data_IF_942023390560
#
_entry.id   IF_942023390560
#
_cell.length_a   1.000
_cell.length_b   1.000
_cell.length_c   1.000
_cell.angle_alpha   90.00
_cell.angle_beta   90.00
_cell.angle_gamma   90.00
#
_symmetry.space_group_name_H-M   'P 1'
#
loop_
_entity.id
_entity.type
_entity.pdbx_description
1 polymer ?
#
# COMPACT_ATOMS: atom_id res chain seq x y z
N UNK A 1 6.12 -15.96 21.61
CA UNK A 1 5.56 -15.24 20.40
C UNK A 1 5.69 -16.21 19.37
N UNK A 2 4.86 -16.26 18.37
CA UNK A 2 5.88 -17.39 17.48
C UNK A 2 5.90 -16.47 16.03
N UNK A 3 6.92 -16.81 15.26
CA UNK A 3 7.04 -16.59 13.99
C UNK A 3 6.70 -17.52 12.96
N UNK A 4 5.69 -16.84 11.74
CA UNK A 4 5.48 -17.62 10.46
C UNK A 4 6.06 -17.06 9.61
N UNK A 5 6.77 -18.18 8.55
CA UNK A 5 7.39 -17.91 7.29
C UNK A 5 6.60 -18.52 6.28
N UNK A 6 6.19 -17.31 5.29
CA UNK A 6 5.41 -18.46 4.14
C UNK A 6 6.07 -17.89 2.65
N UNK A 7 6.72 -18.74 1.99
CA UNK A 7 7.07 -18.44 0.67
C UNK A 7 6.79 -19.24 -0.45
N UNK A 8 5.69 -18.31 -1.58
CA UNK A 8 4.84 -18.33 -2.51
C UNK A 8 5.66 -18.25 -3.86
N UNK A 9 5.50 -19.31 -4.45
CA UNK A 9 6.52 -19.30 -6.12
C UNK A 9 5.40 -20.25 -6.76
N UNK A 10 4.92 -19.08 -7.98
CA UNK A 10 4.36 -19.76 -9.11
C UNK A 10 3.52 -18.64 -9.82
N UNK A 11 2.45 -19.05 -10.31
CA UNK A 11 1.26 -18.18 -10.83
C UNK A 11 -0.22 -17.92 -9.80
N UNK A 12 -0.20 -17.12 -9.56
CA UNK A 12 -1.55 -17.10 -8.61
C UNK A 12 -1.46 -17.09 -7.10
N UNK A 13 -0.03 -16.67 -6.42
CA UNK A 13 -0.10 -17.36 -5.69
C UNK A 13 -0.40 -16.30 -4.47
N UNK A 14 -1.25 -17.29 -3.28
CA UNK A 14 -1.51 -16.09 -2.17
C UNK A 14 -0.83 -16.51 -0.90
N UNK A 15 -0.36 -16.26 0.16
CA UNK A 15 0.43 -16.32 1.19
C UNK A 15 -0.51 -16.40 2.32
N UNK A 16 -1.28 -15.50 2.81
CA UNK A 16 -2.03 -15.30 3.77
C UNK A 16 -3.51 -15.40 2.83
N UNK A 17 -4.45 -15.94 2.73
CA UNK A 17 -5.53 -15.56 2.20
C UNK A 17 -6.93 -16.40 2.21
N UNK A 18 -7.70 -15.56 1.55
CA UNK A 18 -9.48 -16.11 1.39
C UNK A 18 -9.72 -16.17 -0.43
N UNK A 19 -10.02 -17.11 -0.58
CA UNK A 19 -10.14 -17.86 -2.08
C UNK A 19 -11.30 -17.56 -2.32
N UNK A 20 -12.59 -17.38 -1.55
CA UNK A 20 -14.09 -16.69 -2.04
C UNK A 20 -14.18 -15.78 -1.30
N UNK A 21 -13.26 -14.67 -0.94
CA UNK A 21 -13.57 -13.23 0.28
C UNK A 21 -13.63 -13.77 1.51
N UNK A 22 -13.72 -12.81 2.77
CA UNK A 22 -14.38 -12.58 4.01
C UNK A 22 -13.37 -11.92 4.49
N UNK A 23 -13.60 -12.30 5.77
CA UNK A 23 -12.51 -11.72 6.79
C UNK A 23 -11.04 -12.30 7.11
N UNK A 24 -10.21 -11.46 7.19
CA UNK A 24 -8.36 -11.62 7.59
C UNK A 24 -7.96 -11.13 8.80
N UNK A 25 -8.02 -11.81 9.69
CA UNK A 25 -7.57 -11.19 10.80
C UNK A 25 -6.31 -11.81 11.35
N UNK A 26 -5.10 -10.79 11.16
CA UNK A 26 -3.72 -11.22 11.57
C UNK A 26 -3.82 -10.51 12.93
N UNK A 27 -3.45 -11.34 14.28
CA UNK A 27 -3.18 -11.00 15.32
C UNK A 27 -1.78 -11.17 16.24
N UNK A 28 -0.76 -10.49 16.35
CA UNK A 28 0.37 -10.82 17.28
C UNK A 28 1.45 -11.89 16.15
N UNK A 29 2.95 -11.28 17.25
CA UNK A 29 3.41 -12.09 16.39
C UNK A 29 3.93 -11.55 15.33
N UNK A 30 5.14 -12.48 14.32
CA UNK A 30 5.98 -11.95 13.63
C UNK A 30 5.60 -12.77 12.13
N UNK A 31 5.73 -12.27 11.25
CA UNK A 31 5.23 -12.86 9.78
C UNK A 31 6.12 -11.94 9.01
N UNK A 32 7.15 -12.96 8.42
CA UNK A 32 7.73 -13.18 7.35
C UNK A 32 7.53 -13.92 5.83
N UNK A 33 7.37 -12.84 5.21
CA UNK A 33 6.44 -13.34 3.81
C UNK A 33 7.04 -13.05 2.95
N UNK A 34 7.44 -14.11 2.15
CA UNK A 34 8.10 -13.81 0.32
C UNK A 34 7.30 -14.61 -0.75
N UNK A 35 7.10 -13.09 -1.65
CA UNK A 35 5.73 -13.54 -2.84
C UNK A 35 6.91 -13.67 -3.76
N UNK A 36 7.08 -14.66 -4.64
CA UNK A 36 7.47 -14.87 -5.87
C UNK A 36 6.95 -15.23 -7.25
N UNK A 37 6.74 -14.44 -8.54
CA UNK A 37 5.84 -15.45 -9.96
C UNK A 37 5.35 -14.00 -10.82
N UNK A 38 3.97 -14.79 -11.27
CA UNK A 38 3.36 -13.56 -12.21
C UNK A 38 2.39 -13.01 -11.44
N UNK A 39 1.55 -13.56 -10.59
CA UNK A 39 0.38 -13.09 -9.70
C UNK A 39 0.41 -12.90 -8.64
N UNK A 40 0.78 -12.39 -7.47
CA UNK A 40 0.90 -13.12 -6.54
C UNK A 40 0.24 -11.55 -5.26
N UNK A 41 -0.52 -12.24 -3.89
CA UNK A 41 -0.80 -11.42 -2.80
C UNK A 41 -0.20 -12.07 -1.88
N UNK A 42 0.31 -11.11 -0.84
CA UNK A 42 1.02 -11.65 0.49
C UNK A 42 0.21 -12.05 1.32
N UNK A 43 -0.74 -10.81 1.84
CA UNK A 43 -1.89 -10.69 2.73
C UNK A 43 -3.54 -10.22 1.75
N UNK A 44 -4.37 -11.17 1.66
CA UNK A 44 -5.61 -11.27 0.70
C UNK A 44 -6.30 -11.78 0.22
N UNK A 45 -6.78 -11.45 -1.03
CA UNK A 45 -7.37 -12.09 -2.35
C UNK A 45 -7.04 -11.71 -3.67
N UNK A 46 -6.88 -12.53 -4.73
CA UNK A 46 -7.16 -12.42 -5.80
C UNK A 46 -8.45 -11.99 -6.57
N UNK A 47 -9.40 -12.63 -6.34
CA UNK A 47 -10.72 -12.32 -7.00
C UNK A 47 -11.90 -11.99 -6.49
N UNK A 48 -12.00 -11.80 -5.28
CA UNK A 48 -12.82 -11.32 -3.87
C UNK A 48 -12.61 -10.26 -3.09
N UNK A 49 -13.79 -9.23 -2.68
CA UNK A 49 -13.55 -8.58 -1.45
C UNK A 49 -12.82 -9.21 -0.25
N UNK A 50 -12.17 -8.11 0.14
CA UNK A 50 -11.31 -8.58 1.51
C UNK A 50 -11.67 -7.88 2.63
N UNK A 51 -12.07 -8.09 3.78
CA UNK A 51 -11.82 -7.11 5.05
C UNK A 51 -10.06 -7.67 6.04
N UNK A 52 -9.60 -7.11 5.89
CA UNK A 52 -8.37 -7.07 6.03
C UNK A 52 -8.01 -6.20 7.65
N UNK A 53 -7.95 -7.16 9.04
CA UNK A 53 -7.13 -6.65 10.49
C UNK A 53 -6.28 -6.68 10.27
N UNK A 54 -5.04 -6.34 10.54
CA UNK A 54 -3.58 -6.40 11.14
C UNK A 54 -3.09 -5.39 12.41
N UNK A 55 -3.35 -6.56 13.08
CA UNK A 55 -3.25 -5.84 15.01
C UNK A 55 -1.91 -5.98 15.74
N UNK A 56 -1.20 -5.53 16.44
CA UNK A 56 -0.09 -5.50 17.02
C UNK A 56 0.90 -6.30 16.33
N UNK A 57 1.09 -6.66 14.79
CA UNK A 57 2.25 -7.97 14.36
C UNK A 57 3.27 -7.60 13.99
N UNK A 58 4.65 -7.92 14.04
CA UNK A 58 5.25 -7.23 12.99
C UNK A 58 5.38 -8.54 11.44
N UNK A 59 5.22 -7.11 10.57
CA UNK A 59 5.17 -7.68 9.17
C UNK A 59 6.24 -7.97 8.05
N UNK A 60 7.02 -8.80 7.98
CA UNK A 60 7.76 -8.19 7.07
C UNK A 60 8.09 -8.51 5.65
N UNK A 61 7.31 -8.27 4.02
CA UNK A 61 6.78 -8.62 3.24
C UNK A 61 8.26 -8.47 2.24
N UNK A 62 8.80 -9.26 1.32
CA UNK A 62 10.12 -9.25 0.29
C UNK A 62 8.72 -9.79 -0.83
N UNK A 63 8.69 -8.89 -1.95
CA UNK A 63 7.53 -9.00 -3.05
C UNK A 63 8.25 -9.06 -4.37
N UNK A 64 8.37 -9.90 -5.54
CA UNK A 64 8.92 -10.27 -6.23
C UNK A 64 7.63 -10.85 -7.24
N UNK A 65 6.67 -10.57 -7.14
CA UNK A 65 5.69 -10.62 -8.31
C UNK A 65 6.07 -9.91 -9.33
N UNK A 66 5.39 -10.43 -10.73
CA UNK A 66 5.40 -9.65 -12.25
C UNK A 66 3.88 -8.91 -11.53
N UNK A 67 3.15 -9.52 -11.25
CA UNK A 67 1.56 -8.42 -10.76
C UNK A 67 0.94 -8.83 -9.89
N UNK A 68 0.10 -8.33 -9.04
CA UNK A 68 -0.73 -7.89 -8.00
C UNK A 68 -0.77 -6.83 -7.19
N UNK A 69 -0.55 -7.54 -5.87
CA UNK A 69 -1.12 -6.68 -4.45
C UNK A 69 -0.60 -7.32 -3.53
N UNK A 70 0.65 -6.93 -2.96
CA UNK A 70 1.19 -7.39 -1.40
C UNK A 70 0.20 -7.80 -0.39
N UNK A 71 -0.63 -6.51 -0.10
CA UNK A 71 -1.89 -6.45 0.88
C UNK A 71 -3.19 -5.86 0.90
N UNK A 72 -4.16 -6.40 0.38
CA UNK A 72 -5.59 -6.29 -0.24
C UNK A 72 -6.29 -7.19 -1.25
N UNK A 73 -6.61 -6.92 -2.49
CA UNK A 73 -7.23 -7.66 -3.52
C UNK A 73 -6.59 -7.03 -4.98
N UNK A 74 -6.92 -8.03 -5.52
CA UNK A 74 -6.12 -7.90 -7.14
C UNK A 74 -7.69 -7.19 -8.13
N UNK A 75 -8.50 -8.12 -8.04
CA UNK A 75 -9.79 -7.60 -8.48
C UNK A 75 -10.91 -7.13 -7.97
N UNK A 76 -11.05 -6.70 -6.64
CA UNK A 76 -11.82 -6.49 -5.48
C UNK A 76 -11.74 -5.30 -4.95
N UNK A 77 -12.39 -4.79 -4.17
CA UNK A 77 -12.63 -3.91 -3.32
C UNK A 77 -11.62 -4.59 -2.01
N UNK A 78 -11.04 -4.01 -0.88
CA UNK A 78 -10.21 -4.31 -0.23
C UNK A 78 -10.71 -2.94 0.99
N UNK A 79 -11.01 -3.10 2.21
CA UNK A 79 -11.00 -2.85 3.34
C UNK A 79 -9.59 -3.26 4.37
N UNK A 80 -8.87 -2.34 4.81
CA UNK A 80 -7.94 -2.79 5.38
C UNK A 80 -7.54 -1.98 6.36
N UNK A 81 -7.88 -2.36 7.42
CA UNK A 81 -7.10 -1.54 9.36
C UNK A 81 -6.01 -2.41 9.24
N UNK A 82 -5.09 -1.61 9.65
CA UNK A 82 -3.47 -1.41 10.15
C UNK A 82 -3.97 -1.09 11.40
N UNK A 83 -3.55 -1.71 12.60
CA UNK A 83 -3.62 -0.76 13.64
C UNK A 83 -2.49 -1.47 15.14
N UNK A 84 -1.95 -0.81 15.52
CA UNK A 84 -0.34 -1.10 16.65
C UNK A 84 0.49 -1.97 16.04
N UNK A 85 0.53 -2.29 14.51
CA UNK A 85 1.33 -3.19 13.81
C UNK A 85 2.37 -2.12 13.04
N UNK A 86 3.80 -2.83 12.49
CA UNK A 86 4.76 -2.70 12.18
C UNK A 86 5.13 -3.34 10.83
N UNK A 87 4.81 -2.95 9.65
CA UNK A 87 5.28 -3.73 8.42
C UNK A 87 5.97 -3.02 7.36
N UNK A 88 7.11 -4.06 7.34
CA UNK A 88 8.31 -3.54 6.36
C UNK A 88 8.05 -4.07 5.05
N UNK A 89 7.89 -3.81 4.23
CA UNK A 89 7.40 -3.47 2.59
C UNK A 89 8.53 -3.83 1.44
N UNK A 90 9.45 -4.55 0.84
CA UNK A 90 10.11 -4.62 -0.26
C UNK A 90 9.68 -5.10 -1.21
N UNK A 91 9.59 -4.19 -2.27
CA UNK A 91 8.62 -4.78 -4.07
C UNK A 91 9.51 -4.09 -4.83
N UNK A 92 9.52 -5.89 -5.97
CA UNK A 92 9.80 -5.15 -7.30
C UNK A 92 9.21 -5.94 -7.93
N UNK A 93 8.25 -5.34 -9.10
CA UNK A 93 7.41 -6.07 -10.57
C UNK A 93 7.22 -5.05 -11.49
N UNK A 94 6.04 -5.56 -12.62
CA UNK A 94 6.34 -4.88 -13.46
C UNK A 94 5.15 -4.22 -13.39
N UNK A 95 3.66 -4.52 -12.39
CA UNK A 95 2.56 -3.67 -11.83
C UNK A 95 1.94 -4.82 -11.18
N UNK A 96 1.85 -3.32 -10.06
CA UNK A 96 1.56 -4.24 -8.51
C UNK A 96 1.11 -2.91 -7.81
N UNK A 97 0.36 -3.00 -6.98
CA UNK A 97 -0.01 -2.23 -5.55
C UNK A 97 0.15 -3.11 -4.35
N UNK A 98 1.19 -2.05 -3.26
CA UNK A 98 1.34 -2.59 -2.19
C UNK A 98 0.74 -2.46 -1.10
N UNK A 99 -0.45 -1.66 -0.77
CA UNK A 99 -1.32 -2.07 0.22
C UNK A 99 -2.74 -1.12 -0.96
N UNK A 100 -3.73 -2.03 -0.87
CA UNK A 100 -4.90 -2.10 -1.59
C UNK A 100 -5.50 -2.76 -2.03
N UNK A 101 -5.74 -2.06 -4.08
CA UNK A 101 -6.66 -3.17 -4.96
C UNK A 101 -5.84 -2.28 -5.99
N UNK A 102 -5.57 -3.35 -7.20
CA UNK A 102 -5.30 -3.53 -8.51
C UNK A 102 -6.02 -3.25 -9.42
N UNK A 103 -6.86 -4.52 -9.90
CA UNK A 103 -7.62 -3.93 -10.77
C UNK A 103 -9.36 -4.21 -10.13
N UNK A 104 -9.37 -3.90 -8.70
CA UNK A 104 -10.85 -3.74 -8.17
C UNK A 104 -11.04 -1.83 -8.06
N UNK A 105 -12.98 -1.91 -7.72
CA UNK A 105 -13.21 -0.61 -7.77
C UNK A 105 -12.93 0.42 -6.55
N UNK A 106 -11.91 0.03 -6.19
CA UNK A 106 -11.08 1.04 -4.91
C UNK A 106 -10.81 -0.17 -3.75
N UNK A 107 -10.22 0.76 -3.00
CA UNK A 107 -9.89 0.60 -1.17
C UNK A 107 -10.28 1.69 -0.15
N UNK A 108 -10.05 1.07 1.23
CA UNK A 108 -10.55 1.99 1.99
C UNK A 108 -9.14 1.49 3.07
N UNK A 109 -8.16 2.10 3.29
CA UNK A 109 -6.83 2.02 4.13
C UNK A 109 -6.85 3.06 5.24
N UNK A 110 -7.13 2.20 6.82
CA UNK A 110 -7.13 2.66 7.96
C UNK A 110 -6.46 2.65 8.45
N UNK A 111 -4.79 3.22 8.98
CA UNK A 111 -3.45 3.07 9.40
C UNK A 111 -3.62 3.84 10.54
N UNK A 112 -3.48 3.33 12.07
CA UNK A 112 -3.48 4.11 13.24
C UNK A 112 -2.72 3.27 14.74
N UNK A 113 -1.41 3.89 14.45
CA UNK A 113 -0.83 3.92 15.96
C UNK A 113 0.25 2.92 15.05
N UNK A 114 0.74 3.25 13.80
CA UNK A 114 1.10 1.92 13.47
C UNK A 114 2.80 2.93 12.49
N UNK A 115 3.74 1.34 12.47
CA UNK A 115 5.03 2.22 11.23
C UNK A 115 4.44 1.59 10.36
N UNK A 116 4.87 1.78 8.83
CA UNK A 116 5.00 1.62 7.79
C UNK A 116 5.79 1.96 7.07
N UNK A 117 6.96 0.92 6.64
CA UNK A 117 7.99 1.56 5.62
C UNK A 117 8.21 0.80 4.24
N UNK A 118 7.98 1.38 3.48
CA UNK A 118 7.65 0.50 2.01
C UNK A 118 8.80 0.90 0.93
N UNK A 119 9.75 -0.08 1.11
CA UNK A 119 10.83 0.73 -0.44
C UNK A 119 10.15 -0.31 -2.61
N UNK A 120 9.73 0.20 -2.68
CA UNK A 120 8.88 -0.39 -4.48
C UNK A 120 9.78 0.61 -5.53
N UNK A 121 9.88 -0.45 -6.29
CA UNK A 121 10.23 -0.72 -7.59
C UNK A 121 9.79 -1.36 -8.80
N UNK A 122 9.22 -0.47 -10.13
CA UNK A 122 8.39 -1.27 -10.80
C UNK A 122 8.39 -0.12 -12.20
N UNK A 123 7.60 -1.20 -13.05
CA UNK A 123 7.27 0.31 -13.98
C UNK A 123 5.70 0.96 -13.83
N UNK A 124 4.83 0.02 -12.90
CA UNK A 124 3.76 0.41 -12.72
C UNK A 124 3.50 0.06 -11.05
N UNK A 125 3.51 1.14 -10.45
CA UNK A 125 3.28 0.47 -8.86
C UNK A 125 2.41 1.69 -8.09
N UNK A 126 2.29 1.11 -7.47
CA UNK A 126 1.47 2.27 -6.19
C UNK A 126 1.29 1.69 -4.89
N UNK A 127 2.04 2.54 -3.59
CA UNK A 127 2.54 2.30 -2.46
C UNK A 127 1.32 1.76 -1.69
N UNK A 128 0.30 2.94 -1.29
CA UNK A 128 -1.10 2.56 -0.75
C UNK A 128 -2.28 3.31 -1.91
N UNK A 129 -3.10 2.40 -2.34
CA UNK A 129 -4.67 3.11 -2.84
C UNK A 129 -4.58 2.24 -4.12
N UNK A 130 -5.21 2.59 -5.12
CA UNK A 130 -5.92 1.49 -5.61
C UNK A 130 -5.26 2.08 -7.92
N UNK A 131 -5.18 1.28 -8.18
CA UNK A 131 -5.52 1.22 -9.91
C UNK A 131 -6.49 2.08 -10.41
N UNK A 132 -7.52 1.54 -9.72
CA UNK A 132 -8.52 2.02 -10.52
C UNK A 132 -10.24 2.49 -9.34
N UNK A 133 -10.89 3.28 -9.57
CA UNK A 133 -12.03 3.41 -8.23
C UNK A 133 -11.42 4.44 -7.59
N UNK A 134 -11.89 4.22 -5.84
CA UNK A 134 -11.88 5.14 -5.13
C UNK A 134 -10.74 4.37 -3.81
N UNK A 135 -9.71 5.12 -3.93
CA UNK A 135 -9.13 4.85 -2.39
C UNK A 135 -8.97 5.90 -1.69
N UNK A 136 -9.37 5.85 -0.53
CA UNK A 136 -9.98 6.15 0.87
C UNK A 136 -8.28 5.48 1.89
N UNK A 137 -7.88 6.36 1.81
CA UNK A 137 -6.63 6.13 3.42
C UNK A 137 -6.51 7.29 4.25
N UNK A 138 -6.42 6.92 5.15
CA UNK A 138 -6.73 7.57 7.11
C UNK A 138 -5.49 7.21 7.41
N UNK A 139 -4.58 8.10 7.99
CA UNK A 139 -3.78 7.70 8.67
C UNK A 139 -4.06 8.71 10.10
N UNK A 140 -3.73 8.17 11.48
CA UNK A 140 -3.92 8.49 12.92
C UNK A 140 -2.78 8.11 13.57
N UNK A 141 -1.55 8.93 14.03
CA UNK A 141 -0.70 8.59 14.94
C UNK A 141 0.19 7.62 14.57
N UNK A 142 0.29 7.66 13.12
CA UNK A 142 1.02 6.61 12.64
C UNK A 142 2.42 7.37 11.87
N UNK A 143 3.49 6.64 11.81
CA UNK A 143 4.33 7.07 11.07
C UNK A 143 4.65 6.49 9.76
N UNK A 144 4.80 6.56 8.56
CA UNK A 144 4.77 5.93 7.20
C UNK A 144 6.00 6.78 6.54
N UNK A 145 6.63 6.07 5.80
CA UNK A 145 7.46 5.96 4.61
C UNK A 145 7.26 5.54 3.42
N UNK A 146 7.26 5.90 2.34
CA UNK A 146 7.62 5.51 1.13
C UNK A 146 7.99 6.02 0.18
N UNK A 147 8.88 5.25 -0.01
CA UNK A 147 9.82 5.27 -1.13
C UNK A 147 9.42 4.39 -2.66
N UNK A 148 9.45 4.85 -3.38
CA UNK A 148 8.84 4.62 -4.77
C UNK A 148 9.74 5.00 -5.82
N UNK A 149 9.68 3.93 -6.61
CA UNK A 149 10.96 4.26 -7.77
C UNK A 149 10.45 3.43 -9.31
N UNK A 150 9.96 3.99 -10.22
CA UNK A 150 10.13 3.83 -11.65
C UNK A 150 8.61 4.86 -12.56
N UNK A 151 8.60 4.38 -13.79
CA UNK A 151 8.30 5.37 -14.70
C UNK A 151 6.77 5.93 -14.29
N UNK A 152 5.95 4.88 -14.03
CA UNK A 152 4.88 4.68 -13.97
C UNK A 152 4.01 4.68 -12.52
N UNK A 153 4.64 5.12 -11.07
CA UNK A 153 4.95 4.49 -9.85
C UNK A 153 4.34 5.92 -9.45
N UNK A 154 3.32 5.65 -8.26
CA UNK A 154 3.24 6.68 -7.26
C UNK A 154 2.97 6.43 -5.54
N UNK A 155 3.17 7.12 -5.29
CA UNK A 155 2.89 6.62 -3.82
C UNK A 155 1.32 6.67 -2.78
N UNK A 156 0.39 7.42 -3.29
CA UNK A 156 -0.93 7.92 -2.46
C UNK A 156 -2.22 7.97 -3.54
N UNK A 157 -3.46 7.39 -3.37
CA UNK A 157 -4.22 7.48 -3.85
C UNK A 157 -5.12 7.17 -5.13
N UNK A 158 -5.30 6.61 -6.28
CA UNK A 158 -5.82 6.25 -6.91
C UNK A 158 -5.60 6.86 -8.31
N UNK A 159 -5.18 5.80 -9.49
CA UNK A 159 -4.57 6.00 -10.92
C UNK A 159 -5.83 6.67 -11.62
N UNK A 160 -7.03 5.56 -11.74
CA UNK A 160 -7.77 6.07 -12.58
C UNK A 160 -9.39 6.37 -12.11
N UNK A 161 -8.99 7.30 -10.66
CA UNK A 161 -9.92 7.47 -9.97
C UNK A 161 -10.17 8.47 -9.07
N UNK A 162 -10.55 8.68 -7.74
CA UNK A 162 -10.91 9.47 -6.66
C UNK A 162 -9.94 9.17 -5.62
N UNK A 163 -8.55 9.41 -5.19
CA UNK A 163 -7.89 9.45 -4.26
C UNK A 163 -8.28 10.65 -3.25
N UNK A 164 -8.04 10.03 -1.88
CA UNK A 164 -8.62 10.43 -0.40
C UNK A 164 -7.51 10.53 0.49
N UNK A 165 -6.35 11.26 0.75
CA UNK A 165 -6.07 11.01 1.92
C UNK A 165 -6.51 12.18 3.26
N UNK A 166 -6.75 11.73 4.51
CA UNK A 166 -6.67 12.12 5.65
C UNK A 166 -5.67 11.28 6.67
N UNK A 167 -4.83 12.83 6.79
CA UNK A 167 -4.02 12.16 7.77
C UNK A 167 -3.46 13.19 9.47
N UNK A 168 -3.73 13.22 10.51
CA UNK A 168 -4.00 13.69 11.71
C UNK A 168 -2.86 13.20 12.49
N UNK A 169 -2.08 13.45 13.12
CA UNK A 169 -0.70 13.79 14.16
C UNK A 169 0.18 12.26 13.26
N UNK A 170 0.11 12.14 12.23
CA UNK A 170 1.04 11.38 11.42
C UNK A 170 2.71 12.00 11.16
N UNK A 171 3.30 11.29 11.02
CA UNK A 171 4.79 11.25 10.14
C UNK A 171 4.62 10.73 9.08
N UNK A 172 4.43 11.61 7.72
CA UNK A 172 4.36 10.85 6.45
C UNK A 172 5.78 11.57 5.72
N UNK A 173 6.31 10.51 4.95
CA UNK A 173 7.73 10.70 4.35
C UNK A 173 7.59 9.87 3.23
N UNK A 174 7.23 10.68 2.25
CA UNK A 174 6.78 10.40 0.45
C UNK A 174 7.98 10.45 -0.49
N UNK A 175 8.61 9.89 -1.04
CA UNK A 175 9.99 9.59 -2.24
C UNK A 175 9.64 8.93 -3.27
N UNK A 176 9.01 10.18 -4.49
CA UNK A 176 8.70 9.01 -5.59
C UNK A 176 9.88 9.28 -6.49
N UNK A 177 10.78 8.90 -7.49
CA UNK A 177 11.89 8.69 -7.94
C UNK A 177 11.55 8.22 -9.49
N UNK A 178 12.23 8.66 -10.36
CA UNK A 178 11.96 8.38 -12.02
C UNK A 178 10.64 8.29 -12.63
N UNK A 179 9.94 8.94 -11.86
CA UNK A 179 8.27 9.13 -12.14
C UNK A 179 7.85 9.86 -13.32
N UNK A 180 7.46 9.83 -14.42
CA UNK A 180 6.76 10.52 -15.90
C UNK A 180 5.85 11.30 -15.25
N UNK A 181 5.06 10.64 -14.46
CA UNK A 181 4.15 11.53 -13.48
C UNK A 181 4.26 12.30 -12.36
N UNK A 182 4.00 13.53 -12.55
CA UNK A 182 4.11 14.45 -11.84
C UNK A 182 3.81 14.51 -9.86
N UNK A 183 3.10 13.39 -10.09
CA UNK A 183 2.43 13.91 -8.64
C UNK A 183 2.59 12.59 -7.38
N UNK A 184 2.31 12.41 -6.43
CA UNK A 184 2.46 11.70 -5.41
C UNK A 184 1.46 10.92 -5.55
N UNK A 185 0.57 10.88 -6.14
CA UNK A 185 -0.99 10.93 -6.78
C UNK A 185 -1.56 10.84 -7.92
N UNK A 186 -1.99 9.82 -8.40
CA UNK A 186 -2.07 10.40 -9.70
C UNK A 186 -3.73 10.43 -9.91
N UNK A 187 -4.46 11.27 -10.08
CA UNK A 187 -5.82 11.38 -10.02
C UNK A 187 -6.35 12.51 -9.12
N UNK A 188 -7.65 12.88 -9.58
CA UNK A 188 -8.26 13.75 -8.35
C UNK A 188 -8.53 13.78 -7.01
N UNK A 189 -7.65 14.49 -5.90
CA UNK A 189 -7.45 14.04 -4.75
C UNK A 189 -8.28 15.00 -3.53
N UNK A 190 -8.48 14.54 -2.95
CA UNK A 190 -8.62 15.49 -1.45
C UNK A 190 -7.71 14.96 -0.29
N UNK A 191 -6.98 15.99 -0.30
CA UNK A 191 -5.68 15.91 1.10
C UNK A 191 -6.19 16.41 2.22
N UNK A 192 -6.00 16.34 3.32
CA UNK A 192 -6.39 16.33 4.68
C UNK A 192 -5.28 16.10 5.47
N UNK A 193 -4.24 17.24 5.32
CA UNK A 193 -3.23 16.91 6.59
C UNK A 193 -3.28 17.98 7.66
N UNK A 194 -3.03 17.42 9.30
CA UNK A 194 -3.38 17.81 10.27
C UNK A 194 -2.51 17.67 11.59
N UNK A 195 -2.17 18.16 12.06
CA UNK A 195 -0.84 17.89 12.91
C UNK A 195 -0.01 16.74 13.05
N UNK A 196 0.65 17.26 11.42
CA UNK A 196 1.80 16.12 11.44
C UNK A 196 3.10 17.02 10.93
N UNK A 197 4.31 15.90 10.73
CA UNK A 197 5.27 16.01 9.87
C UNK A 197 5.30 15.61 8.36
N UNK A 198 4.91 16.11 7.34
CA UNK A 198 5.01 15.85 6.28
C UNK A 198 6.52 16.15 5.56
N UNK A 199 6.68 15.38 4.28
CA UNK A 199 7.79 15.53 3.36
C UNK A 199 7.60 15.13 2.29
N UNK A 200 7.54 15.76 1.22
CA UNK A 200 7.38 14.99 -0.51
C UNK A 200 8.40 15.20 -1.19
N UNK A 201 8.68 13.95 -1.39
CA UNK A 201 9.99 14.26 -2.97
C UNK A 201 9.56 13.66 -3.58
N UNK A 202 9.43 14.52 -4.70
CA UNK A 202 9.12 14.05 -6.50
C UNK A 202 10.75 14.21 -7.16
N UNK A 203 11.32 12.90 -7.65
CA UNK A 203 12.76 13.25 -8.44
C UNK A 203 13.95 14.37 -7.69
N UNK A 204 13.49 14.65 -6.51
CA UNK A 204 14.82 14.80 -5.69
C UNK A 204 14.16 16.11 -5.20
N UNK A 205 12.97 17.12 -5.92
CA UNK A 205 12.53 18.39 -5.58
C UNK A 205 11.64 17.89 -4.49
N UNK A 206 11.95 18.86 -3.40
CA UNK A 206 10.82 18.78 -2.34
C UNK A 206 9.69 19.72 -2.46
N UNK A 207 8.39 19.10 -3.00
CA UNK A 207 7.19 19.47 -3.22
C UNK A 207 5.82 19.82 -2.34
N UNK A 208 6.33 19.50 -1.03
CA UNK A 208 5.66 19.75 0.36
C UNK A 208 4.83 21.00 -0.01
N UNK A 209 5.04 22.01 -0.09
CA UNK A 209 4.35 23.41 -0.33
C UNK A 209 3.32 23.26 -1.45
N UNK A 210 3.90 22.68 -2.63
CA UNK A 210 2.59 22.35 -3.57
C UNK A 210 1.63 21.89 -3.20
N UNK A 211 2.09 20.54 -2.83
CA UNK A 211 1.13 19.06 -2.17
C UNK A 211 -0.26 20.19 -1.16
N UNK A 212 0.69 21.08 -0.25
CA UNK A 212 -0.51 21.49 1.19
C UNK A 212 -1.20 22.79 0.34
N UNK A 213 -0.80 23.43 -0.84
CA UNK A 213 -1.59 24.49 -1.61
C UNK A 213 -2.39 24.36 -2.10
N UNK A 214 -2.28 23.12 -3.02
CA UNK A 214 -3.58 22.06 -4.10
C UNK A 214 -4.62 21.99 -3.52
N UNK A 215 -4.97 21.53 -1.86
CA UNK A 215 -6.06 20.94 -1.18
C UNK A 215 -5.65 21.57 0.75
#
# INVERSE_FOLDING_TARGET
>A
EGAINIETNGVNGVAIGAGLGGDIRIEKGRYDLYINGENGVAIGSISTPVNLNLLQADIDITYEAANGVAIGSVSQHADIAIKNTSISLRGSGNRYVAVGTLDGDGCSVDISRAHVDMNLKGNSCIAMGSDHGIADIRMTDANSRLAVQGEACFALGSRDGTGMLSSNNADLNVVVRNSLNIDISAAEQDIRLVNGRYMFILNNENIERKVVERY
#
